data_IF_189798403762
#
_entry.id   IF_189798403762
#
_cell.length_a   1.000
_cell.length_b   1.000
_cell.length_c   1.000
_cell.angle_alpha   90.00
_cell.angle_beta   90.00
_cell.angle_gamma   90.00
#
_symmetry.space_group_name_H-M   'P 1'
#
loop_
_entity.id
_entity.type
_entity.pdbx_description
1 polymer ?
#
# COMPACT_ATOMS: atom_id res chain seq x y z
N UNK A 1 5.39 -33.88 2.16
CA UNK A 1 4.38 -32.71 2.68
C UNK A 1 4.63 -31.18 2.55
N UNK A 2 4.79 -29.66 2.05
CA UNK A 2 4.92 -28.65 2.13
C UNK A 2 5.55 -28.55 3.42
N UNK A 3 6.36 -27.57 3.82
CA UNK A 3 6.91 -26.84 5.08
C UNK A 3 6.12 -26.30 5.39
N UNK A 4 5.63 -26.38 7.12
CA UNK A 4 4.47 -25.62 7.08
C UNK A 4 4.62 -23.58 7.02
N UNK A 5 3.94 -22.91 7.46
CA UNK A 5 4.59 -21.39 7.22
C UNK A 5 5.13 -21.52 8.56
N UNK A 6 5.89 -20.50 8.41
CA UNK A 6 6.60 -19.64 10.16
C UNK A 6 5.51 -19.12 10.49
N UNK A 7 5.67 -18.92 11.85
CA UNK A 7 5.43 -18.02 13.23
C UNK A 7 5.70 -16.68 12.83
N UNK A 8 5.25 -15.40 13.53
CA UNK A 8 5.39 -14.09 13.34
C UNK A 8 7.14 -13.99 13.61
N UNK A 9 7.24 -14.84 14.44
CA UNK A 9 9.18 -14.38 15.33
C UNK A 9 9.86 -14.53 14.37
N UNK A 10 9.53 -16.21 13.44
CA UNK A 10 10.35 -16.60 12.77
C UNK A 10 10.70 -15.65 11.42
N UNK A 11 9.33 -15.24 10.92
CA UNK A 11 9.28 -14.18 10.19
C UNK A 11 10.29 -13.14 10.66
N UNK A 12 10.27 -12.40 12.14
CA UNK A 12 11.08 -11.16 12.33
C UNK A 12 12.24 -11.63 11.95
N UNK A 13 12.71 -12.81 12.59
CA UNK A 13 14.24 -13.23 12.82
C UNK A 13 14.38 -13.71 11.87
N UNK A 14 14.22 -14.47 11.05
CA UNK A 14 14.31 -15.17 9.82
C UNK A 14 15.21 -14.60 8.54
N UNK A 15 15.21 -12.75 8.63
CA UNK A 15 16.05 -12.47 7.48
C UNK A 15 15.23 -12.58 6.32
N UNK A 16 16.60 -11.71 5.20
CA UNK A 16 15.07 -11.92 4.11
C UNK A 16 15.07 -12.96 3.30
N UNK A 17 15.90 -13.97 3.49
CA UNK A 17 16.04 -15.11 2.79
C UNK A 17 14.61 -15.96 3.01
N UNK A 18 14.06 -16.10 4.49
CA UNK A 18 12.63 -16.27 4.92
C UNK A 18 11.40 -15.58 4.18
N UNK A 19 11.55 -14.14 4.25
CA UNK A 19 10.54 -13.26 3.69
C UNK A 19 10.30 -13.36 2.38
N UNK A 20 11.30 -13.47 1.32
CA UNK A 20 11.55 -13.90 0.04
C UNK A 20 10.70 -15.38 0.09
N UNK A 21 11.12 -16.30 0.96
CA UNK A 21 10.66 -17.55 0.64
C UNK A 21 9.07 -17.53 0.75
N UNK A 22 8.54 -16.81 1.96
CA UNK A 22 7.43 -16.68 2.30
C UNK A 22 6.14 -16.25 1.14
N UNK A 23 6.97 -15.02 0.32
CA UNK A 23 6.70 -14.16 -0.22
C UNK A 23 5.99 -14.65 -1.55
N UNK A 24 7.06 -15.53 -2.26
CA UNK A 24 6.93 -16.47 -3.18
C UNK A 24 6.04 -17.62 -3.17
N UNK A 25 5.45 -18.02 -1.69
CA UNK A 25 5.02 -19.37 -1.82
C UNK A 25 3.12 -18.64 -1.49
N UNK A 26 3.36 -17.67 -0.92
CA UNK A 26 1.57 -16.51 -1.37
C UNK A 26 1.77 -16.47 -2.26
N UNK A 27 2.42 -16.43 -3.38
CA UNK A 27 2.03 -16.04 -4.94
C UNK A 27 1.58 -17.86 -5.59
N UNK A 28 2.17 -18.46 -4.86
CA UNK A 28 1.71 -19.72 -5.31
C UNK A 28 0.72 -20.11 -4.78
N UNK A 29 0.84 -20.49 -3.58
CA UNK A 29 -0.83 -21.03 -2.90
C UNK A 29 -1.87 -20.49 -2.41
N UNK A 30 -1.91 -19.09 -3.65
CA UNK A 30 -2.78 -18.15 -3.05
C UNK A 30 -4.55 -18.51 -2.41
N UNK A 31 -4.93 -19.39 -3.10
CA UNK A 31 -6.18 -19.64 -2.92
C UNK A 31 -6.49 -20.70 -1.54
N UNK A 32 -5.12 -21.18 -1.06
CA UNK A 32 -5.19 -22.67 -0.53
C UNK A 32 -5.51 -22.04 1.15
N UNK A 33 -6.64 -23.11 1.88
CA UNK A 33 -6.60 -22.46 2.42
C UNK A 33 -6.00 -22.53 4.23
N UNK A 34 -4.93 -23.30 3.77
CA UNK A 34 -3.26 -22.99 4.95
C UNK A 34 -2.71 -21.56 4.59
N UNK A 35 -3.00 -21.56 3.49
CA UNK A 35 -1.97 -20.20 3.24
C UNK A 35 -3.41 -18.71 4.19
N UNK A 36 -4.30 -18.71 3.47
CA UNK A 36 -5.57 -17.81 4.49
C UNK A 36 -5.24 -17.98 5.37
N UNK A 37 -5.27 -18.95 6.37
CA UNK A 37 -5.12 -19.13 7.48
C UNK A 37 -3.82 -18.17 8.15
N UNK A 38 -2.73 -18.54 7.25
CA UNK A 38 -1.76 -17.93 7.82
C UNK A 38 -1.56 -16.76 7.37
N UNK A 39 -2.17 -16.20 6.45
CA UNK A 39 -2.46 -14.96 6.44
C UNK A 39 -3.19 -13.63 7.23
N UNK A 40 -4.41 -14.30 7.66
CA UNK A 40 -5.11 -13.70 8.69
C UNK A 40 -4.19 -13.86 10.48
N UNK A 41 -3.83 -14.94 11.07
CA UNK A 41 -2.93 -14.92 11.57
C UNK A 41 -2.02 -14.25 11.33
N UNK A 42 -1.04 -13.57 11.16
CA UNK A 42 -0.07 -12.76 10.47
C UNK A 42 -0.84 -11.05 10.67
N UNK A 43 -2.07 -10.73 9.54
CA UNK A 43 -2.52 -9.80 10.11
C UNK A 43 -3.06 -9.47 11.36
N UNK A 44 -3.07 -9.96 12.16
CA UNK A 44 -3.91 -9.98 13.23
C UNK A 44 -2.57 -9.18 14.09
N UNK A 45 -1.16 -9.69 13.69
CA UNK A 45 -0.29 -9.52 14.83
C UNK A 45 0.68 -8.72 13.84
N UNK A 46 0.13 -7.64 12.97
CA UNK A 46 0.52 -6.51 12.43
C UNK A 46 1.30 -5.49 13.74
N UNK A 47 2.80 -5.34 13.03
CA UNK A 47 3.37 -3.87 14.29
C UNK A 47 3.51 -2.66 13.90
N UNK A 48 4.08 -3.00 12.11
CA UNK A 48 4.34 -1.94 11.34
C UNK A 48 3.02 -0.82 10.55
N UNK A 49 3.91 0.08 10.52
CA UNK A 49 3.15 1.29 9.69
C UNK A 49 3.21 1.26 8.36
N UNK A 50 2.74 1.01 7.49
CA UNK A 50 2.17 1.35 6.30
C UNK A 50 1.96 3.01 5.24
N UNK A 51 3.30 3.48 4.51
CA UNK A 51 2.93 4.19 4.01
C UNK A 51 2.75 3.93 2.41
N UNK A 52 1.74 4.29 2.21
CA UNK A 52 1.74 4.18 0.22
C UNK A 52 1.93 5.26 -0.14
N UNK A 53 2.98 5.23 -1.29
CA UNK A 53 3.23 6.42 -1.70
C UNK A 53 2.70 6.75 -3.70
N UNK A 54 1.86 7.49 -3.87
CA UNK A 54 1.27 7.63 -4.96
C UNK A 54 1.66 8.82 -6.05
N UNK A 55 1.77 9.48 -6.69
CA UNK A 55 1.85 10.49 -7.81
C UNK A 55 2.28 10.37 -9.25
N UNK A 56 2.06 11.28 -10.04
CA UNK A 56 2.54 10.77 -11.16
C UNK A 56 4.20 10.48 -11.46
N UNK A 57 4.19 9.49 -12.88
CA UNK A 57 5.21 9.36 -13.40
C UNK A 57 6.21 10.80 -13.34
N UNK A 58 7.57 10.56 -13.03
CA UNK A 58 8.85 11.64 -12.88
C UNK A 58 8.54 12.96 -11.55
N UNK A 59 7.75 12.52 -10.56
CA UNK A 59 7.34 13.35 -9.55
C UNK A 59 8.50 13.64 -8.61
N UNK A 60 9.28 12.40 -8.55
CA UNK A 60 10.49 11.88 -7.81
C UNK A 60 10.05 10.77 -6.44
N UNK A 61 8.92 10.05 -6.38
CA UNK A 61 8.47 8.80 -6.14
C UNK A 61 9.93 8.18 -5.52
N UNK A 62 10.70 7.57 -6.30
CA UNK A 62 11.60 6.44 -5.86
C UNK A 62 13.07 6.96 -5.38
N UNK A 63 13.54 8.50 -5.83
CA UNK A 63 13.98 9.31 -5.07
C UNK A 63 13.57 9.73 -3.76
N UNK A 64 12.13 10.05 -3.26
CA UNK A 64 11.12 10.21 -2.43
C UNK A 64 11.50 8.76 -0.81
N UNK A 65 11.45 7.67 -1.94
CA UNK A 65 11.61 6.34 -1.25
C UNK A 65 13.00 6.00 -0.77
N UNK A 66 13.98 6.41 -1.23
CA UNK A 66 15.35 6.44 -1.04
C UNK A 66 15.81 7.24 0.11
N UNK A 67 14.97 8.52 0.60
CA UNK A 67 15.33 9.54 1.37
C UNK A 67 14.62 9.35 2.31
N UNK A 68 13.41 8.51 2.17
CA UNK A 68 12.38 7.76 3.64
C UNK A 68 13.15 6.57 3.76
N UNK A 69 13.54 5.79 3.01
CA UNK A 69 14.58 4.40 3.77
C UNK A 69 15.42 4.61 4.44
N UNK A 70 16.34 6.29 3.97
CA UNK A 70 17.83 6.38 4.97
C UNK A 70 16.87 6.96 6.15
N UNK A 71 16.03 8.14 6.65
CA UNK A 71 15.47 8.60 7.46
C UNK A 71 14.94 7.44 8.51
N UNK A 72 14.45 6.46 8.22
CA UNK A 72 14.43 5.75 8.97
C UNK A 72 15.02 4.32 9.87
N UNK A 73 15.82 3.84 8.68
CA UNK A 73 16.93 3.47 8.72
C UNK A 73 18.09 4.22 10.10
N UNK A 74 18.31 5.96 9.98
CA UNK A 74 18.67 6.17 10.76
C UNK A 74 18.26 6.69 12.10
N UNK A 75 17.00 6.55 12.13
CA UNK A 75 16.34 6.31 13.65
C UNK A 75 16.17 4.86 14.16
N UNK A 76 16.81 3.95 13.24
CA UNK A 76 16.99 2.65 14.08
C UNK A 76 16.11 2.07 13.60
N UNK A 77 14.78 2.12 12.94
CA UNK A 77 13.57 0.78 12.40
C UNK A 77 13.71 0.51 11.17
N UNK A 78 13.31 -0.61 11.11
CA UNK A 78 13.10 -1.92 10.09
C UNK A 78 12.36 -1.58 8.46
N UNK A 79 12.59 -1.40 7.53
CA UNK A 79 12.05 -0.93 6.37
C UNK A 79 11.98 -2.16 5.42
N UNK A 80 10.17 -2.02 4.70
CA UNK A 80 9.87 -3.03 3.79
C UNK A 80 9.69 -1.75 2.45
N UNK A 81 10.64 -2.01 1.57
CA UNK A 81 9.70 -1.36 -0.03
C UNK A 81 8.74 -2.05 -0.93
N UNK A 82 7.86 -2.26 -1.39
CA UNK A 82 7.08 -2.92 -1.80
C UNK A 82 6.46 -2.03 -3.25
N UNK A 83 7.17 -2.09 -4.58
CA UNK A 83 7.27 -1.55 -5.53
C UNK A 83 5.86 -2.12 -6.41
N UNK A 84 4.96 -1.49 -6.94
CA UNK A 84 4.12 -2.20 -7.48
C UNK A 84 3.89 -1.43 -8.85
N UNK A 85 4.21 -1.94 -10.37
CA UNK A 85 4.41 -1.62 -11.29
C UNK A 85 3.41 -2.18 -12.11
N UNK A 86 3.10 -1.67 -12.93
CA UNK A 86 2.16 -2.23 -14.31
C UNK A 86 2.69 -3.75 -14.61
N UNK A 87 1.47 -4.61 -15.31
CA UNK A 87 2.33 -5.54 -15.58
C UNK A 87 2.68 -5.71 -16.87
N UNK A 88 3.87 -6.05 -17.32
CA UNK A 88 4.52 -6.83 -18.48
C UNK A 88 3.55 -7.34 -19.43
N UNK A 89 3.00 -6.78 -20.56
CA UNK A 89 2.19 -7.69 -21.33
C UNK A 89 3.26 -8.96 -22.15
N UNK A 90 4.03 -9.15 -21.89
CA UNK A 90 5.36 -10.13 -22.42
C UNK A 90 5.74 -11.05 -21.07
N UNK A 91 6.02 -10.67 -20.09
CA UNK A 91 6.47 -11.59 -19.32
C UNK A 91 5.23 -12.14 -17.96
N UNK A 92 4.15 -11.38 -17.83
CA UNK A 92 3.08 -11.04 -16.91
C UNK A 92 4.17 -10.50 -15.21
N UNK A 93 5.27 -10.59 -15.21
CA UNK A 93 5.92 -9.54 -14.22
C UNK A 93 6.21 -7.92 -14.20
N UNK A 94 6.74 -7.57 -13.56
CA UNK A 94 6.55 -6.34 -13.13
C UNK A 94 7.78 -5.52 -14.25
N UNK A 95 6.31 -4.85 -14.60
CA UNK A 95 7.22 -4.08 -15.94
C UNK A 95 8.85 -3.25 -15.95
N UNK A 96 8.61 -2.42 -14.86
CA UNK A 96 9.88 -1.40 -14.68
C UNK A 96 10.87 -2.23 -13.65
N UNK A 97 10.35 -3.04 -12.83
CA UNK A 97 11.59 -4.20 -12.07
C UNK A 97 12.34 -3.19 -11.37
N UNK A 98 11.46 -1.58 -10.35
CA UNK A 98 12.39 -0.80 -10.24
C UNK A 98 14.08 -0.91 -8.88
N UNK A 99 14.44 -2.38 -8.72
CA UNK A 99 15.22 -2.61 -7.70
C UNK A 99 16.41 -1.85 -8.12
N UNK A 100 16.83 -1.54 -9.44
CA UNK A 100 17.89 -0.88 -9.30
C UNK A 100 18.33 0.83 -9.28
N UNK A 101 17.37 1.41 -9.53
CA UNK A 101 17.54 2.88 -8.53
C UNK A 101 17.43 2.79 -7.27
N UNK A 102 16.88 1.67 -6.42
CA UNK A 102 17.18 1.99 -4.81
C UNK A 102 18.52 1.40 -4.38
N UNK A 103 19.33 2.60 -3.58
CA UNK A 103 20.59 1.84 -3.52
C UNK A 103 20.86 1.58 -1.68
N UNK A 104 20.18 0.48 -1.80
CA UNK A 104 20.53 -0.17 -0.28
C UNK A 104 22.19 -1.31 -0.01
N UNK A 105 21.93 -1.42 1.16
CA UNK A 105 23.16 -2.60 1.20
C UNK A 105 22.31 -3.91 1.36
N UNK A 106 22.79 -4.70 0.25
CA UNK A 106 22.50 -6.22 0.58
C UNK A 106 22.78 -6.54 1.87
N UNK A 107 23.56 -6.30 2.61
CA UNK A 107 23.47 -7.14 3.78
C UNK A 107 22.96 -6.18 4.98
N UNK A 108 22.10 -5.54 5.27
CA UNK A 108 21.43 -4.54 6.13
C UNK A 108 19.84 -6.04 5.92
N UNK A 109 19.71 -6.78 7.19
CA UNK A 109 18.59 -7.46 7.01
C UNK A 109 17.40 -6.36 7.34
N UNK A 110 17.34 -5.28 7.76
CA UNK A 110 16.28 -4.54 8.24
C UNK A 110 16.16 -3.47 7.28
N UNK A 111 16.57 -3.98 5.79
CA UNK A 111 16.30 -2.88 4.72
C UNK A 111 15.38 -4.65 3.73
N UNK A 112 14.16 -4.44 3.33
CA UNK A 112 13.90 -5.46 1.99
C UNK A 112 13.35 -4.39 1.27
N UNK A 113 13.31 -5.09 -0.49
CA UNK A 113 12.64 -4.36 -1.29
C UNK A 113 12.30 -5.81 -2.02
N UNK A 114 11.32 -5.61 -2.66
CA UNK A 114 10.45 -6.19 -3.98
C UNK A 114 9.67 -5.39 -4.41
N UNK A 115 9.83 -5.66 -5.88
CA UNK A 115 8.90 -5.32 -6.91
C UNK A 115 7.66 -6.62 -7.44
N UNK A 116 6.72 -6.12 -7.18
CA UNK A 116 5.62 -6.93 -7.55
C UNK A 116 4.84 -6.24 -8.69
N UNK A 117 4.22 -6.85 -9.71
CA UNK A 117 3.20 -6.78 -10.83
C UNK A 117 1.93 -6.52 -10.40
N UNK A 118 1.29 -5.94 -10.79
CA UNK A 118 -0.25 -4.84 -10.41
C UNK A 118 -1.57 -6.16 -10.95
N UNK A 119 -0.33 -7.11 -12.27
CA UNK A 119 -1.21 -8.55 -12.75
C UNK A 119 -2.71 -7.83 -13.72
N UNK A 120 -3.80 -8.60 -13.14
CA UNK A 120 -5.03 -8.29 -14.08
C UNK A 120 -5.79 -7.49 -13.86
N UNK A 121 -4.98 -6.21 -12.41
CA UNK A 121 -5.75 -5.05 -11.98
C UNK A 121 -5.14 -3.85 -12.92
N UNK A 122 -5.83 -2.77 -13.38
CA UNK A 122 -4.75 -2.15 -14.36
C UNK A 122 -4.33 -1.04 -12.95
N UNK A 123 -2.94 -1.18 -13.10
CA UNK A 123 -2.05 -0.19 -12.50
C UNK A 123 -2.09 -0.30 -11.00
N UNK A 124 -3.60 -1.18 -10.41
CA UNK A 124 -4.38 -1.52 -8.93
C UNK A 124 -2.80 -2.20 -8.17
N UNK A 125 -3.27 -2.41 -6.76
CA UNK A 125 -2.73 -3.25 -6.01
C UNK A 125 -3.75 -4.33 -6.33
N UNK A 126 -2.38 -5.53 -6.93
CA UNK A 126 -2.86 -7.38 -6.77
C UNK A 126 -3.11 -7.80 -5.64
N UNK A 127 -4.24 -9.00 -5.54
CA UNK A 127 -4.13 -9.41 -4.32
C UNK A 127 -3.24 -10.44 -3.62
N UNK A 128 -1.96 -10.39 -4.12
CA UNK A 128 -0.30 -10.98 -4.03
C UNK A 128 0.29 -9.82 -3.54
N UNK A 129 -0.27 -8.64 -3.90
CA UNK A 129 0.35 -7.23 -3.11
C UNK A 129 0.16 -6.93 -1.98
N UNK A 130 -1.67 -7.23 -1.75
CA UNK A 130 -2.13 -6.90 -0.53
C UNK A 130 -1.61 -8.10 0.73
N UNK A 131 -1.50 -9.38 0.14
CA UNK A 131 -0.91 -10.55 0.84
C UNK A 131 0.44 -10.18 1.54
N UNK A 132 0.66 -9.90 0.55
CA UNK A 132 2.46 -9.48 0.81
C UNK A 132 3.27 -8.08 1.75
N UNK A 133 1.87 -7.23 1.41
CA UNK A 133 1.64 -6.30 2.58
C UNK A 133 1.24 -6.32 3.97
N UNK A 134 0.33 -7.75 4.19
CA UNK A 134 -0.21 -7.98 5.52
C UNK A 134 1.25 -8.78 6.23
N UNK A 135 1.97 -9.34 5.56
CA UNK A 135 3.13 -10.09 5.75
C UNK A 135 4.42 -8.94 6.17
N UNK A 136 4.61 -8.28 5.57
CA UNK A 136 6.14 -6.83 5.67
C UNK A 136 4.79 -6.54 6.74
N UNK A 137 4.12 -5.79 6.90
CA UNK A 137 3.69 -5.26 8.12
C UNK A 137 3.46 -5.69 9.07
N UNK A 138 3.86 -7.07 9.76
CA UNK A 138 4.06 -7.78 10.72
C UNK A 138 5.79 -8.23 10.69
N UNK A 139 6.22 -8.14 9.71
CA UNK A 139 7.88 -8.38 9.84
C UNK A 139 8.52 -6.89 10.27
N UNK A 140 8.16 -5.72 9.83
CA UNK A 140 8.91 -4.79 9.55
C UNK A 140 8.16 -3.60 10.09
N UNK A 141 8.85 -2.35 10.72
CA UNK A 141 8.25 -1.22 11.45
C UNK A 141 7.90 -0.03 10.59
N UNK A 142 8.24 -0.23 9.44
CA UNK A 142 8.20 0.49 7.95
C UNK A 142 7.50 -0.11 7.12
N UNK A 143 6.56 -0.12 6.37
CA UNK A 143 6.38 -0.83 4.76
C UNK A 143 5.98 0.47 4.23
N UNK A 144 6.53 0.33 2.66
CA UNK A 144 6.22 2.06 2.00
C UNK A 144 6.10 0.69 1.24
N UNK A 145 5.08 0.98 1.03
CA UNK A 145 4.12 0.83 -0.71
C UNK A 145 4.17 1.78 -1.38
N UNK A 146 5.08 1.61 -2.79
CA UNK A 146 5.03 2.91 -4.72
C UNK A 146 4.50 2.27 -5.28
N UNK A 147 3.35 2.89 -5.74
CA UNK A 147 2.36 2.29 -7.33
C UNK A 147 3.07 3.58 -8.15
N UNK A 148 3.17 3.00 -9.52
CA UNK A 148 3.79 3.92 -10.50
C UNK A 148 2.92 5.12 -11.02
N UNK A 149 1.79 5.32 -10.39
CA UNK A 149 0.68 6.37 -10.47
C UNK A 149 0.16 6.75 -11.81
N UNK A 150 -0.80 7.22 -11.66
CA UNK A 150 -1.64 7.87 -13.07
C UNK A 150 -2.70 7.81 -13.00
N UNK A 151 -3.49 6.77 -12.43
CA UNK A 151 -4.68 5.79 -12.74
C UNK A 151 -5.91 5.84 -12.00
N UNK A 152 -6.36 4.35 -12.27
CA UNK A 152 -7.48 4.30 -11.39
C UNK A 152 -7.69 3.74 -9.80
N UNK A 153 -5.92 3.80 -9.84
CA UNK A 153 -5.05 2.93 -8.51
C UNK A 153 -4.72 3.23 -7.57
N UNK A 154 -5.53 4.53 -7.61
CA UNK A 154 -4.90 5.17 -6.32
C UNK A 154 -6.03 5.06 -5.27
N UNK A 155 -7.15 4.53 -5.67
CA UNK A 155 -8.26 3.71 -4.72
C UNK A 155 -7.83 2.36 -4.23
N UNK A 156 -7.38 1.62 -5.01
CA UNK A 156 -6.65 0.63 -4.02
C UNK A 156 -5.50 0.76 -2.99
N UNK A 157 -4.64 1.77 -3.26
CA UNK A 157 -3.49 1.93 -2.03
C UNK A 157 -3.98 2.32 -1.07
N UNK A 158 -5.36 3.40 -0.96
CA UNK A 158 -5.87 3.88 0.15
C UNK A 158 -6.25 2.47 0.75
N UNK A 159 -6.77 1.64 0.27
CA UNK A 159 -7.39 0.22 1.01
C UNK A 159 -6.51 -0.80 1.26
N UNK A 160 -4.91 -0.50 1.36
CA UNK A 160 -3.96 -1.59 1.87
C UNK A 160 -2.62 -0.21 2.75
N UNK A 161 -2.85 1.00 2.15
CA UNK A 161 -2.16 1.80 3.55
C UNK A 161 -2.80 2.09 4.56
N UNK A 162 -1.56 2.99 5.41
CA UNK A 162 -2.18 3.04 7.20
C UNK A 162 -2.52 4.91 6.52
N UNK A 163 -1.17 5.40 6.20
CA UNK A 163 -1.48 6.19 5.48
C UNK A 163 -0.79 6.67 4.07
N UNK A 164 -1.55 7.07 3.51
CA UNK A 164 -1.46 7.45 1.87
C UNK A 164 -0.92 9.07 1.78
N UNK A 165 0.76 9.15 1.04
CA UNK A 165 1.07 10.08 0.92
C UNK A 165 1.18 10.42 -1.07
N UNK A 166 0.69 11.15 -0.96
CA UNK A 166 0.22 12.20 -2.53
C UNK A 166 1.40 13.05 -3.05
N UNK A 167 2.30 12.18 -3.68
CA UNK A 167 3.39 13.28 -4.43
C UNK A 167 2.99 14.10 -5.34
N UNK A 168 3.39 15.15 -5.29
CA UNK A 168 2.99 16.36 -6.09
C UNK A 168 4.05 17.42 -7.04
N UNK A 169 4.30 17.01 -8.75
CA UNK A 169 5.16 18.15 -9.03
C UNK A 169 4.89 19.53 -8.97
N UNK A 170 6.22 19.94 -9.05
CA UNK A 170 6.14 21.51 -9.31
C UNK A 170 5.88 22.04 -10.70
N UNK A 171 4.80 22.98 -11.42
CA UNK A 171 4.89 23.07 -12.27
C UNK A 171 3.87 22.20 -13.38
N UNK A 172 3.57 21.04 -13.02
CA UNK A 172 3.07 20.47 -14.21
C UNK A 172 1.43 20.62 -14.34
N UNK A 173 0.77 21.21 -13.18
CA UNK A 173 -0.71 21.59 -13.84
C UNK A 173 -1.38 20.73 -12.98
N UNK A 174 -0.88 19.58 -12.10
CA UNK A 174 -1.60 18.16 -12.20
C UNK A 174 -2.42 18.13 -11.10
N UNK A 175 -2.00 19.46 -9.70
CA UNK A 175 -3.62 19.64 -8.68
C UNK A 175 -4.77 20.26 -9.21
N UNK A 176 -4.92 20.85 -10.28
CA UNK A 176 -6.60 20.85 -10.90
C UNK A 176 -6.86 19.86 -11.33
N UNK A 177 -6.17 19.18 -12.10
CA UNK A 177 -6.51 17.91 -12.98
C UNK A 177 -6.95 16.94 -11.79
N UNK A 178 -6.14 16.82 -10.78
CA UNK A 178 -6.23 15.76 -9.81
C UNK A 178 -7.37 16.09 -8.85
N UNK A 179 -7.97 17.50 -8.90
CA UNK A 179 -9.56 17.43 -8.22
C UNK A 179 -10.54 17.41 -8.71
N UNK A 180 -10.49 17.09 -10.56
CA UNK A 180 -11.30 17.16 -11.44
C UNK A 180 -11.83 15.71 -11.29
N UNK A 181 -10.36 14.81 -10.81
CA UNK A 181 -10.42 13.58 -10.96
C UNK A 181 -10.71 12.90 -9.89
N UNK A 182 -11.20 13.51 -8.69
CA UNK A 182 -11.51 12.83 -6.93
C UNK A 182 -10.20 12.56 -6.63
N UNK A 183 -8.91 12.97 -7.26
CA UNK A 183 -7.80 12.40 -6.08
C UNK A 183 -7.67 13.17 -4.92
N UNK A 184 -8.10 13.85 -4.87
CA UNK A 184 -7.79 15.25 -3.65
C UNK A 184 -8.47 14.81 -2.31
N UNK A 185 -9.68 13.54 -2.38
CA UNK A 185 -10.12 12.82 -1.26
C UNK A 185 -9.10 11.78 -0.68
N UNK A 186 -8.18 11.71 -1.41
CA UNK A 186 -7.60 9.93 -1.16
C UNK A 186 -6.29 10.41 -0.06
N UNK A 187 -5.19 11.69 0.11
CA UNK A 187 -4.34 11.72 0.48
C UNK A 187 -4.46 11.93 1.99
N UNK A 188 -4.04 11.24 2.94
CA UNK A 188 -3.63 11.55 4.40
C UNK A 188 -2.29 12.94 4.39
N UNK A 189 -1.48 13.20 3.58
CA UNK A 189 -0.48 14.00 3.80
C UNK A 189 -0.18 14.34 1.90
N UNK A 190 -0.20 15.23 1.56
CA UNK A 190 0.63 15.57 0.53
C UNK A 190 2.25 16.25 0.87
N UNK A 191 2.66 15.45 -0.35
CA UNK A 191 4.49 15.95 -0.16
C UNK A 191 4.13 16.74 -1.91
N UNK A 192 4.91 17.75 -1.68
CA UNK A 192 5.09 18.60 -2.67
C UNK A 192 6.47 18.40 -3.34
N UNK A 193 7.20 17.61 -4.22
CA UNK A 193 8.27 17.44 -4.21
C UNK A 193 9.19 18.41 -5.16
N UNK A 194 10.35 18.48 -5.26
CA UNK A 194 11.53 18.90 -6.12
C UNK A 194 11.13 20.55 -5.51
N UNK A 195 11.18 21.03 -4.04
CA UNK A 195 11.27 22.19 -3.06
C UNK A 195 12.27 22.99 -3.78
N UNK A 196 13.31 22.69 -4.34
CA UNK A 196 15.03 23.08 -4.73
C UNK A 196 14.05 23.88 -6.38
N UNK A 197 13.38 23.67 -6.56
CA UNK A 197 12.30 24.52 -7.74
C UNK A 197 11.86 25.88 -7.35
N UNK A 198 12.04 26.55 -5.80
CA UNK A 198 11.86 27.98 -5.14
C UNK A 198 10.41 27.74 -5.16
N UNK A 199 10.04 28.79 -6.64
CA UNK A 199 8.76 30.02 -6.75
C UNK A 199 7.91 28.72 -7.06
N UNK A 200 7.89 28.11 -8.02
CA UNK A 200 7.50 26.89 -8.59
C UNK A 200 6.59 25.85 -7.63
N UNK A 201 7.78 25.51 -6.87
CA UNK A 201 6.90 24.40 -5.36
C UNK A 201 6.32 25.25 -4.57
N UNK A 202 6.62 26.39 -4.31
CA UNK A 202 5.71 26.95 -3.29
C UNK A 202 4.70 27.64 -4.13
N UNK A 203 4.23 27.69 -5.28
CA UNK A 203 2.80 27.87 -5.98
C UNK A 203 2.41 26.28 -5.98
N UNK A 204 2.58 25.67 -6.07
CA UNK A 204 2.16 24.05 -6.42
C UNK A 204 1.55 23.93 -5.19
N UNK A 205 2.39 24.01 -3.91
CA UNK A 205 1.55 23.83 -2.47
C UNK A 205 0.30 25.00 -2.20
N UNK A 206 0.34 25.85 -2.60
CA UNK A 206 -0.81 26.89 -2.62
C UNK A 206 -2.14 26.25 -3.43
N UNK A 207 -1.72 26.03 -4.35
CA UNK A 207 -2.68 25.12 -5.34
C UNK A 207 -3.14 24.22 -4.91
N UNK A 208 -2.48 23.14 -4.33
CA UNK A 208 -2.75 21.94 -3.44
C UNK A 208 -3.98 22.28 -2.17
N UNK A 209 -3.11 23.65 -1.43
CA UNK A 209 -3.74 23.48 -0.37
C UNK A 209 -5.23 23.94 -0.41
N UNK A 210 -5.70 25.03 -1.64
CA UNK A 210 -6.66 25.66 -2.43
C UNK A 210 -7.67 24.54 -2.70
N UNK A 211 -6.79 23.53 -3.15
CA UNK A 211 -7.51 22.03 -3.59
C UNK A 211 -8.42 21.71 -2.41
N UNK A 212 -7.32 21.56 -1.17
CA UNK A 212 -8.20 20.42 -0.23
C UNK A 212 -8.60 21.13 0.38
N UNK A 213 -9.36 22.51 0.21
CA UNK A 213 -9.99 23.32 1.30
C UNK A 213 -11.40 23.15 0.61
N UNK A 214 -11.77 22.75 -0.79
CA UNK A 214 -12.90 22.33 -1.69
C UNK A 214 -13.42 21.33 -1.90
N UNK A 215 -12.79 20.18 -0.74
CA UNK A 215 -12.89 18.83 -1.18
C UNK A 215 -14.19 18.86 -0.07
N UNK A 216 -14.98 18.40 -0.41
CA UNK A 216 -16.70 18.40 0.94
C UNK A 216 -15.87 16.94 1.77
N UNK A 217 -14.69 16.20 1.63
CA UNK A 217 -14.87 14.82 2.03
C UNK A 217 -13.79 14.41 3.23
N UNK A 218 -13.06 15.83 3.41
CA UNK A 218 -11.76 15.73 4.10
C UNK A 218 -12.94 15.62 5.73
N UNK A 219 -12.08 14.55 6.00
CA UNK A 219 -12.46 14.12 7.56
C UNK A 219 -12.68 15.03 8.54
N UNK A 220 -13.46 15.39 8.92
CA UNK A 220 -14.12 16.08 9.94
C UNK A 220 -12.99 16.64 11.13
N UNK A 221 -11.52 16.08 11.20
CA UNK A 221 -10.99 15.10 12.34
C UNK A 221 -9.71 15.31 11.86
N UNK A 222 -9.23 15.34 10.46
CA UNK A 222 -8.11 15.51 10.41
C UNK A 222 -7.87 16.41 8.80
N UNK A 223 -6.79 17.71 9.26
CA UNK A 223 -6.72 18.33 8.66
C UNK A 223 -4.95 18.25 7.33
N UNK A 224 -5.31 17.88 6.27
CA UNK A 224 -4.33 17.07 5.22
C UNK A 224 -2.91 18.33 5.32
N UNK A 225 -1.73 17.78 5.82
CA UNK A 225 -0.78 18.44 5.92
C UNK A 225 -0.36 18.88 3.97
N UNK A 226 0.35 19.92 3.76
CA UNK A 226 1.09 19.96 2.60
C UNK A 226 2.25 20.40 2.80
N UNK A 227 3.32 19.51 2.70
CA UNK A 227 4.53 19.73 2.67
C UNK A 227 5.45 19.99 1.80
N UNK A 228 6.68 20.87 1.62
CA UNK A 228 7.92 21.00 0.10
C UNK A 228 8.57 20.02 0.73
N UNK A 229 9.21 19.28 -0.29
CA UNK A 229 10.46 18.10 0.08
C UNK A 229 10.82 18.34 -0.96
N UNK A 230 12.08 18.42 -1.16
CA UNK A 230 13.78 17.97 -1.80
C UNK A 230 14.17 16.77 -1.60
N UNK A 231 14.00 15.51 -1.99
CA UNK A 231 15.06 14.63 -1.93
C UNK A 231 16.26 14.45 -2.12
N UNK A 232 16.76 15.50 -3.01
CA UNK A 232 18.16 15.46 -3.46
C UNK A 232 19.09 16.76 -2.53
N UNK A 233 18.33 17.53 -2.00
CA UNK A 233 18.73 19.07 -0.81
C UNK A 233 18.45 18.44 0.31
N UNK A 234 17.04 17.28 0.89
CA UNK A 234 17.06 17.14 2.26
C UNK A 234 16.19 17.83 2.63
N UNK A 235 15.91 19.47 2.07
CA UNK A 235 14.84 20.07 2.08
C UNK A 235 13.48 19.88 3.17
N UNK A 236 12.70 20.03 4.23
CA UNK A 236 11.79 19.36 3.88
C UNK A 236 11.59 17.93 4.85
N UNK A 237 12.89 17.22 4.22
CA UNK A 237 12.46 15.80 5.00
C UNK A 237 12.39 15.60 6.36
N UNK A 238 12.46 15.94 6.95
CA UNK A 238 12.15 15.94 8.72
C UNK A 238 11.04 16.78 8.64
N UNK A 239 10.32 17.34 8.60
CA UNK A 239 8.93 17.80 8.26
C UNK A 239 8.10 16.97 7.78
N UNK A 240 8.36 16.50 6.65
CA UNK A 240 7.33 15.41 5.83
C UNK A 240 7.43 13.63 6.40
N UNK A 241 8.11 13.47 7.46
CA UNK A 241 8.58 12.72 8.52
C UNK A 241 7.31 12.96 9.57
N UNK A 242 7.71 13.83 10.31
CA UNK A 242 6.76 14.34 11.59
C UNK A 242 5.37 14.48 10.83
N UNK A 243 5.16 14.83 10.00
CA UNK A 243 3.63 15.07 9.16
C UNK A 243 2.90 13.28 9.24
N UNK A 244 3.86 12.43 9.10
CA UNK A 244 3.52 11.35 8.86
C UNK A 244 3.43 10.38 9.85
N UNK A 245 4.07 10.89 10.90
CA UNK A 245 3.93 10.44 12.31
C UNK A 245 2.86 11.21 12.72
N UNK A 246 2.87 12.13 12.86
CA UNK A 246 1.20 12.95 12.96
C UNK A 246 0.38 12.21 12.56
N UNK A 247 0.23 11.85 11.67
CA UNK A 247 -0.96 10.51 10.78
C UNK A 247 -1.35 9.84 11.86
N UNK A 248 0.48 8.66 11.75
CA UNK A 248 0.14 7.66 12.77
C UNK A 248 -0.79 8.30 13.90
N UNK A 249 -0.43 8.71 14.59
CA UNK A 249 -0.82 8.99 16.31
C UNK A 249 -2.12 9.10 16.04
N UNK A 250 -2.48 9.95 14.89
CA UNK A 250 -3.82 10.76 14.68
C UNK A 250 -4.94 8.97 15.23
N UNK A 251 -4.29 8.40 13.90
CA UNK A 251 -4.86 6.98 13.94
C UNK A 251 -4.59 5.87 15.03
N UNK A 252 -3.41 5.97 15.76
CA UNK A 252 -3.34 5.46 17.19
C UNK A 252 -4.23 5.65 18.18
N UNK A 253 -4.66 6.81 18.20
CA UNK A 253 -5.67 7.49 19.02
C UNK A 253 -7.10 7.30 18.82
N UNK A 254 -8.15 6.35 19.75
CA UNK A 254 -9.32 5.97 19.92
C UNK A 254 -9.83 4.78 19.15
N UNK A 255 -8.64 3.55 18.75
CA UNK A 255 -8.93 2.48 17.83
C UNK A 255 -8.93 3.11 16.28
N UNK A 256 -8.71 4.33 15.72
CA UNK A 256 -8.91 4.09 14.36
C UNK A 256 -8.21 3.51 12.88
N UNK A 257 -7.10 3.65 13.92
CA UNK A 257 -6.30 2.34 13.46
C UNK A 257 -6.56 1.09 12.88
N UNK A 258 -7.29 0.42 14.02
CA UNK A 258 -7.89 -0.88 13.78
C UNK A 258 -8.89 -0.97 13.32
N UNK A 259 -10.11 0.23 13.26
CA UNK A 259 -10.96 0.37 12.36
C UNK A 259 -10.78 0.90 11.37
N UNK A 260 -9.67 1.70 10.42
CA UNK A 260 -9.35 1.81 9.40
C UNK A 260 -8.67 0.14 8.52
N UNK A 261 -7.69 -0.64 9.11
CA UNK A 261 -7.63 -1.63 9.10
C UNK A 261 -8.38 -2.89 8.92
N UNK A 262 -9.52 -2.63 9.58
CA UNK A 262 -10.78 -3.50 9.13
C UNK A 262 -11.88 -3.04 8.13
N UNK A 263 -11.54 -1.64 7.95
CA UNK A 263 -12.72 -1.72 6.56
C UNK A 263 -11.52 -1.96 5.29
N UNK A 264 -10.46 -1.65 5.54
CA UNK A 264 -9.22 -2.21 4.47
C UNK A 264 -9.56 -3.47 4.17
N UNK A 265 -9.67 -4.42 5.01
CA UNK A 265 -10.17 -6.08 5.24
C UNK A 265 -11.24 -6.23 4.20
N UNK A 266 -12.63 -5.66 4.54
CA UNK A 266 -14.14 -5.77 4.22
C UNK A 266 -14.09 -5.36 2.46
N UNK A 267 -13.39 -4.07 2.74
CA UNK A 267 -12.80 -3.45 1.36
C UNK A 267 -12.35 -4.67 -0.03
N UNK A 268 -11.26 -5.07 0.41
CA UNK A 268 -10.30 -6.17 0.34
C UNK A 268 -11.20 -7.26 -0.27
N UNK A 269 -11.71 -7.76 0.53
CA UNK A 269 -12.79 -9.41 0.46
C UNK A 269 -13.43 -8.98 -0.85
N UNK A 270 -14.42 -7.92 -0.59
CA UNK A 270 -15.79 -7.45 -1.36
C UNK A 270 -14.81 -6.79 -2.96
N UNK A 271 -14.24 -6.57 -2.79
CA UNK A 271 -13.79 -6.05 -4.43
C UNK A 271 -12.74 -7.50 -4.83
N UNK A 272 -12.61 -8.35 -4.17
CA UNK A 272 -11.61 -10.12 -4.57
C UNK A 272 -13.20 -10.80 -5.61
N UNK A 273 -14.49 -10.73 -4.57
CA UNK A 273 -15.42 -11.19 -4.56
C UNK A 273 -15.96 -10.46 -6.14
N UNK A 274 -16.17 -9.09 -6.44
CA UNK A 274 -16.79 -9.04 -7.26
C UNK A 274 -15.70 -8.98 -8.62
N UNK A 275 -14.49 -8.76 -8.34
CA UNK A 275 -13.56 -9.32 -9.86
C UNK A 275 -13.52 -10.85 -9.92
N UNK A 276 -13.57 -11.66 -8.95
CA UNK A 276 -13.81 -13.05 -9.54
C UNK A 276 -15.02 -13.76 -9.38
N UNK A 277 -16.34 -13.38 -9.11
CA UNK A 277 -17.64 -13.52 -9.37
C UNK A 277 -18.52 -12.60 -9.58
N UNK A 278 -18.53 -11.45 -9.87
CA UNK A 278 -19.18 -10.54 -10.14
C UNK A 278 -20.08 -10.09 -9.24
N UNK A 279 -21.05 -9.29 -9.51
CA UNK A 279 -22.06 -8.60 -9.14
C UNK A 279 -22.97 -9.94 -8.47
N UNK A 280 -23.07 -11.10 -9.30
CA UNK A 280 -24.01 -12.19 -8.26
C UNK A 280 -23.12 -12.56 -7.26
N UNK A 281 -22.17 -12.74 -7.46
CA UNK A 281 -21.00 -12.84 -6.02
C UNK A 281 -21.12 -12.39 -4.77
N UNK A 282 -21.15 -10.76 -5.27
CA UNK A 282 -21.60 -10.12 -4.22
C UNK A 282 -22.48 -9.84 -3.78
N UNK A 283 -23.91 -9.84 -4.31
CA UNK A 283 -25.25 -10.08 -4.00
C UNK A 283 -25.50 -11.62 -2.81
N UNK A 284 -24.74 -12.57 -2.99
CA UNK A 284 -24.39 -13.58 -2.05
C UNK A 284 -24.13 -13.42 -0.90
N UNK A 285 -22.48 -12.66 -1.45
CA UNK A 285 -21.98 -11.93 0.17
C UNK A 285 -22.48 -11.15 0.93
N UNK A 286 -23.61 -10.45 0.15
CA UNK A 286 -23.90 -9.20 1.38
C UNK A 286 -25.18 -10.11 2.30
N UNK A 287 -25.01 -11.29 2.26
CA UNK A 287 -26.20 -11.78 3.25
C UNK A 287 -25.34 -12.83 4.75
N UNK A 288 -23.63 -13.14 3.97
CA UNK A 288 -22.90 -13.80 4.96
C UNK A 288 -21.62 -13.21 5.96
N UNK A 289 -20.71 -12.44 5.33
CA UNK A 289 -19.56 -12.34 5.46
C UNK A 289 -19.17 -10.99 5.84
N UNK A 290 -19.84 -9.78 5.84
CA UNK A 290 -18.89 -8.50 5.85
C UNK A 290 -18.49 -8.38 7.78
N UNK A 291 -19.24 -8.75 8.45
CA UNK A 291 -18.51 -8.56 9.93
C UNK A 291 -17.30 -9.87 10.25
N UNK A 292 -17.22 -11.09 9.45
CA UNK A 292 -16.14 -11.98 9.83
C UNK A 292 -15.12 -11.63 8.60
N UNK A 293 -14.96 -10.84 7.86
CA UNK A 293 -14.11 -10.30 7.33
C UNK A 293 -13.16 -9.15 7.60
N UNK A 294 -13.70 -8.39 8.48
CA UNK A 294 -13.11 -7.47 9.59
C UNK A 294 -11.63 -7.88 10.45
N UNK A 295 -11.76 -9.30 10.47
CA UNK A 295 -10.70 -10.06 11.31
C UNK A 295 -9.82 -10.89 10.81
N UNK A 296 -10.69 -11.71 9.91
CA UNK A 296 -10.14 -12.50 8.94
C UNK A 296 -10.62 -12.88 7.14
N UNK A 297 -9.94 -11.63 6.74
CA UNK A 297 -10.57 -11.25 5.50
C UNK A 297 -9.93 -12.95 4.27
N UNK A 298 -8.63 -13.44 4.51
CA UNK A 298 -7.82 -14.30 3.55
C UNK A 298 -8.81 -16.02 3.70
N UNK A 299 -9.52 -15.81 5.15
CA UNK A 299 -9.59 -17.48 5.49
C UNK A 299 -11.67 -17.12 4.83
N UNK A 300 -12.08 -15.72 4.93
CA UNK A 300 -13.53 -15.35 4.62
C UNK A 300 -13.23 -15.62 2.86
N UNK A 301 -12.52 -14.92 2.63
CA UNK A 301 -12.62 -15.27 0.85
C UNK A 301 -12.70 -16.67 0.43
N UNK A 302 -11.28 -17.51 1.05
CA UNK A 302 -11.21 -18.89 0.73
C UNK A 302 -12.46 -19.82 0.95
N UNK A 303 -13.05 -19.60 2.37
CA UNK A 303 -14.10 -20.39 2.11
C UNK A 303 -15.69 -20.10 1.29
N UNK A 304 -15.67 -18.53 1.24
CA UNK A 304 -16.69 -18.23 -0.08
C UNK A 304 -16.54 -18.61 -1.53
N UNK A 305 -14.88 -18.72 -1.30
CA UNK A 305 -14.76 -18.97 -3.26
C UNK A 305 -14.88 -20.83 -3.30
N UNK A 306 -14.86 -21.18 -2.33
CA UNK A 306 -15.05 -22.97 -2.00
C UNK A 306 -16.53 -23.26 -2.39
N UNK A 307 -17.44 -22.57 -1.72
CA UNK A 307 -18.97 -21.97 -2.02
C UNK A 307 -19.07 -22.38 -3.17
N UNK A 308 -18.92 -20.90 -3.83
CA UNK A 308 -19.35 -20.71 -4.93
C UNK A 308 -18.62 -21.70 -5.79
N UNK A 309 -17.40 -22.41 -6.16
CA UNK A 309 -16.82 -23.48 -6.79
C UNK A 309 -17.22 -24.47 -7.32
N UNK A 310 -18.11 -24.87 -5.81
CA UNK A 310 -19.01 -25.95 -6.04
C UNK A 310 -20.22 -25.96 -6.36
N UNK A 311 -20.92 -24.62 -6.50
CA UNK A 311 -21.78 -24.30 -7.35
C UNK A 311 -22.01 -24.48 -8.69
N UNK A 312 -20.57 -24.03 -9.30
CA UNK A 312 -20.64 -23.65 -11.17
C UNK A 312 -20.19 -24.69 -11.64
N UNK A 313 -20.62 -24.76 -12.86
CA UNK A 313 -20.24 -25.78 -13.47
C UNK A 313 -18.73 -25.58 -14.19
N UNK A 314 -17.97 -27.23 -14.32
CA UNK A 314 -16.61 -27.15 -14.11
C UNK A 314 -16.05 -26.34 -15.63
N UNK A 315 -15.27 -25.49 -15.31
CA UNK A 315 -14.33 -24.93 -16.68
C UNK A 315 -13.94 -25.70 -17.25
N UNK A 316 -14.50 -25.57 -18.73
CA UNK A 316 -13.86 -26.74 -19.64
C UNK A 316 -12.72 -25.82 -20.24
#
# INVERSE_FOLDING_TARGET
MPEPFPDVDALRSGGKRVLSRVLTRIETDTDKPETAAFLDRIAAQAKGHVLGLTGPPGVGKSTLTDALIRAFRDAGGGVAVLAVDPSSAITGGALLGDRTRLKTDPNDDQIFVRSMAARDRLGGLSDHSVAAIAVLRAAFDHVIVETVGIGQSEGDLKQAADTVLLCIQPGSGDSLQFMKAGIMELPDVVAVTKADMGAAARRAAADVKGALTLSPTGSKNWIVPVGLVSSQTGEGMEALIDQVKAHLDYLQTNGRLAARRASQHSAWFRDRVLSEYGQSGLRICQDLAEGQAHHAPFSCFSEFSEKMDACLPPVT
#
